data_IF_381711664924
#
_entry.id   IF_381711664924
#
_cell.length_a   1.000
_cell.length_b   1.000
_cell.length_c   1.000
_cell.angle_alpha   90.00
_cell.angle_beta   90.00
_cell.angle_gamma   90.00
#
_symmetry.space_group_name_H-M   'P 1'
#
loop_
_entity.id
_entity.type
_entity.pdbx_description
1 polymer ?
#
# COMPACT_ATOMS: atom_id res chain seq x y z
N UNK A 1 -3.57 -10.23 -20.41
CA UNK A 1 -2.99 -9.54 -19.72
C UNK A 1 -2.83 -8.59 -20.58
N UNK A 2 -3.71 -7.81 -19.97
CA UNK A 2 -3.82 -6.14 -20.83
C UNK A 2 -2.04 -5.76 -20.39
N UNK A 3 -1.05 -4.97 -21.26
CA UNK A 3 -0.36 -4.72 -20.54
C UNK A 3 -0.23 -3.26 -20.24
N UNK A 4 -0.54 -2.78 -19.12
CA UNK A 4 -0.32 -1.17 -18.71
C UNK A 4 0.23 -0.01 -19.44
N UNK A 5 -0.57 0.64 -19.69
CA UNK A 5 -0.02 1.97 -20.74
C UNK A 5 0.34 2.98 -20.15
N UNK A 6 1.32 2.75 -18.94
CA UNK A 6 2.32 3.33 -18.32
C UNK A 6 2.66 4.90 -18.99
N UNK A 7 3.14 4.80 -20.00
CA UNK A 7 3.74 6.50 -20.37
C UNK A 7 2.46 6.96 -20.78
N UNK A 8 1.44 6.51 -21.87
CA UNK A 8 0.12 7.26 -21.85
C UNK A 8 -0.62 7.82 -20.64
N UNK A 9 -0.46 6.83 -19.69
CA UNK A 9 -1.39 7.55 -18.69
C UNK A 9 -0.60 8.65 -18.17
N UNK A 10 0.83 8.48 -17.78
CA UNK A 10 1.61 9.79 -17.22
C UNK A 10 1.48 11.05 -18.28
N UNK A 11 1.34 10.51 -19.09
CA UNK A 11 1.31 11.65 -20.17
C UNK A 11 0.32 12.53 -19.84
N UNK A 12 -1.16 11.86 -20.18
CA UNK A 12 -2.21 11.96 -19.60
C UNK A 12 -2.50 13.18 -18.54
N UNK A 13 -1.88 12.16 -17.35
CA UNK A 13 -1.94 12.69 -15.94
C UNK A 13 -1.15 14.13 -16.07
N UNK A 14 0.15 14.44 -16.64
CA UNK A 14 0.59 16.03 -16.91
C UNK A 14 -0.42 16.35 -17.55
N UNK A 15 -1.20 15.86 -18.48
CA UNK A 15 -1.96 16.95 -19.20
C UNK A 15 -3.05 17.62 -18.12
N UNK A 16 -3.75 16.84 -17.53
CA UNK A 16 -4.33 17.20 -16.50
C UNK A 16 -4.20 18.34 -15.38
N UNK A 17 -2.76 18.07 -14.77
CA UNK A 17 -2.19 19.00 -14.36
C UNK A 17 -1.85 20.44 -15.01
N UNK A 18 -1.08 20.46 -16.32
CA UNK A 18 -1.19 21.47 -17.34
C UNK A 18 -2.70 22.77 -17.11
N UNK A 19 -3.65 21.64 -17.30
CA UNK A 19 -4.87 22.54 -17.09
C UNK A 19 -5.40 23.23 -15.89
N UNK A 20 -5.06 22.30 -15.13
CA UNK A 20 -5.27 22.94 -13.42
C UNK A 20 -4.69 24.10 -13.25
N UNK A 21 -2.93 23.64 -13.05
CA UNK A 21 -2.03 24.63 -13.33
C UNK A 21 -2.33 25.87 -13.69
N UNK A 22 -2.05 26.15 -14.86
CA UNK A 22 -1.62 26.89 -15.80
C UNK A 22 -2.81 27.62 -16.16
N UNK A 23 -3.92 26.80 -16.17
CA UNK A 23 -5.18 27.38 -16.72
C UNK A 23 -6.48 27.45 -15.88
N UNK A 24 -5.97 27.13 -14.48
CA UNK A 24 -7.02 27.82 -13.31
C UNK A 24 -8.45 26.54 -13.14
N UNK A 25 -8.36 25.22 -14.44
CA UNK A 25 -9.55 24.59 -14.39
C UNK A 25 -9.31 23.59 -13.13
N UNK A 26 -10.93 23.88 -12.12
CA UNK A 26 -11.36 23.24 -11.05
C UNK A 26 -11.02 21.66 -11.64
N UNK A 27 -10.40 20.67 -11.25
CA UNK A 27 -10.53 19.48 -11.46
C UNK A 27 -9.92 18.90 -10.27
N UNK A 28 -10.97 17.33 -9.74
CA UNK A 28 -10.75 16.51 -8.43
C UNK A 28 -9.28 16.20 -8.51
N UNK A 29 -8.28 16.49 -8.42
CA UNK A 29 -6.79 15.79 -8.42
C UNK A 29 -6.92 14.66 -7.17
N UNK A 30 -8.17 14.32 -6.38
CA UNK A 30 -8.15 12.70 -5.90
C UNK A 30 -8.45 11.69 -6.83
N UNK A 31 -9.91 12.31 -7.59
CA UNK A 31 -10.33 11.48 -8.79
C UNK A 31 -9.65 11.16 -9.27
N UNK A 32 -8.10 11.78 -9.88
CA UNK A 32 -7.57 11.49 -11.23
C UNK A 32 -6.48 10.84 -10.61
N UNK A 33 -5.93 11.02 -9.35
CA UNK A 33 -5.24 9.89 -8.87
C UNK A 33 -4.98 8.33 -9.00
N UNK A 34 -7.24 8.16 -9.00
CA UNK A 34 -7.20 6.79 -9.07
C UNK A 34 -7.26 6.03 -10.51
N UNK A 35 -7.37 7.23 -11.76
CA UNK A 35 -7.08 6.84 -12.77
C UNK A 35 -6.30 5.77 -13.05
N UNK A 36 -6.75 4.74 -13.94
CA UNK A 36 -5.77 3.72 -14.36
C UNK A 36 -5.75 3.40 -15.89
N UNK A 37 -6.58 4.33 -16.60
CA UNK A 37 -6.80 3.67 -17.78
C UNK A 37 -6.50 5.05 -18.69
N UNK A 38 -5.66 5.38 -20.04
CA UNK A 38 -5.69 6.55 -20.52
C UNK A 38 -7.01 6.97 -21.52
N UNK A 39 -8.14 5.87 -21.56
CA UNK A 39 -9.59 6.51 -21.84
C UNK A 39 -10.27 7.58 -20.82
N UNK A 40 -10.16 7.71 -19.25
CA UNK A 40 -10.70 8.32 -18.57
C UNK A 40 -9.96 9.45 -18.58
N UNK A 41 -8.54 9.51 -18.23
CA UNK A 41 -8.00 10.97 -18.74
C UNK A 41 -8.60 11.58 -20.24
N UNK A 42 -8.83 11.12 -21.40
CA UNK A 42 -9.22 11.49 -22.76
C UNK A 42 -10.51 12.10 -22.55
N UNK A 43 -11.14 11.46 -21.75
CA UNK A 43 -12.48 11.85 -21.45
C UNK A 43 -12.64 12.57 -20.99
N UNK A 44 -12.12 13.36 -19.52
CA UNK A 44 -11.96 14.18 -18.45
C UNK A 44 -11.30 15.71 -19.45
N UNK A 45 -10.03 15.26 -19.99
CA UNK A 45 -8.91 16.33 -21.21
C UNK A 45 -10.21 16.99 -22.01
N UNK A 46 -10.65 16.24 -22.84
CA UNK A 46 -11.67 16.17 -23.50
C UNK A 46 -12.65 17.54 -23.44
N UNK A 47 -13.77 17.04 -22.31
CA UNK A 47 -14.31 17.76 -21.37
C UNK A 47 -13.86 18.85 -21.36
N UNK A 48 -12.95 19.25 -20.31
CA UNK A 48 -12.46 20.18 -19.90
C UNK A 48 -11.78 21.48 -21.04
N UNK A 49 -10.88 20.73 -21.73
CA UNK A 49 -10.75 21.69 -23.30
C UNK A 49 -12.11 21.86 -24.20
N UNK A 50 -12.90 21.11 -23.88
CA UNK A 50 -14.48 21.87 -24.67
C UNK A 50 -15.33 23.06 -24.26
N UNK A 51 -15.43 22.66 -22.69
CA UNK A 51 -15.38 23.74 -21.80
C UNK A 51 -15.10 25.06 -22.01
N UNK A 52 -13.33 25.09 -21.74
CA UNK A 52 -12.63 26.72 -21.98
C UNK A 52 -12.62 26.88 -23.36
N UNK A 53 -12.76 26.04 -24.59
CA UNK A 53 -12.53 27.04 -26.57
C UNK A 53 -13.34 26.25 -27.23
N UNK A 54 -14.25 27.47 -27.89
CA UNK A 54 -14.91 26.98 -28.40
C UNK A 54 -14.25 27.12 -30.00
N UNK A 55 -12.77 27.62 -30.27
CA UNK A 55 -11.94 27.66 -31.38
C UNK A 55 -10.71 26.79 -31.41
N UNK A 56 -11.08 25.96 -32.03
CA UNK A 56 -10.24 24.55 -32.63
C UNK A 56 -8.49 25.22 -32.70
N UNK A 57 -8.58 25.79 -33.14
CA UNK A 57 -6.85 26.33 -32.68
C UNK A 57 -6.06 26.75 -31.85
N UNK A 58 -7.25 27.43 -31.17
CA UNK A 58 -6.69 27.37 -29.40
C UNK A 58 -6.66 26.30 -28.82
N UNK A 59 -7.35 25.23 -29.30
CA UNK A 59 -7.47 23.77 -28.38
C UNK A 59 -5.76 23.16 -29.01
N UNK A 60 -5.64 23.24 -30.50
CA UNK A 60 -4.19 22.54 -30.81
C UNK A 60 -3.17 23.56 -30.18
N UNK A 61 -3.30 25.04 -29.73
CA UNK A 61 -2.23 25.31 -29.49
C UNK A 61 -1.97 24.86 -27.33
N UNK A 62 -3.22 24.76 -26.81
CA UNK A 62 -3.00 24.31 -25.40
C UNK A 62 -2.71 23.08 -25.78
N UNK A 63 -3.28 21.90 -26.39
CA UNK A 63 -2.80 20.37 -26.64
C UNK A 63 -0.77 20.86 -27.12
N UNK A 64 -0.89 21.39 -27.53
CA UNK A 64 1.07 21.46 -27.93
C UNK A 64 1.65 21.71 -27.03
N UNK A 65 1.23 22.80 -25.59
CA UNK A 65 1.98 23.52 -24.82
C UNK A 65 1.59 22.20 -23.87
N UNK A 66 0.79 21.57 -23.83
CA UNK A 66 0.39 20.30 -22.77
C UNK A 66 1.54 19.26 -23.17
N UNK A 67 1.88 18.83 -24.24
CA UNK A 67 2.53 18.16 -24.61
C UNK A 67 3.99 18.39 -24.25
N UNK A 68 4.64 19.62 -24.57
CA UNK A 68 5.54 20.59 -24.31
C UNK A 68 6.02 19.62 -22.53
N UNK A 69 4.89 20.50 -21.75
CA UNK A 69 4.73 20.57 -20.28
C UNK A 69 4.79 19.01 -19.82
N UNK A 70 4.38 18.05 -20.75
CA UNK A 70 4.27 16.91 -20.02
C UNK A 70 5.79 16.15 -20.59
N UNK A 71 6.23 16.47 -21.38
CA UNK A 71 7.60 16.21 -22.08
C UNK A 71 8.98 16.84 -20.81
N UNK A 72 8.99 17.62 -20.26
CA UNK A 72 9.42 18.79 -19.21
C UNK A 72 9.68 17.74 -18.04
N UNK A 73 8.87 17.37 -17.64
CA UNK A 73 8.69 16.62 -16.11
C UNK A 73 8.28 14.88 -16.05
N UNK A 74 8.36 14.73 -17.68
CA UNK A 74 7.90 13.16 -17.33
C UNK A 74 9.42 12.09 -17.51
N UNK A 75 9.97 11.47 -16.13
CA UNK A 75 11.17 10.71 -16.48
C UNK A 75 11.07 9.64 -17.24
N UNK A 76 11.68 8.97 -17.87
CA UNK A 76 11.62 8.07 -18.71
C UNK A 76 11.49 6.97 -18.32
N UNK A 77 10.83 5.64 -18.64
CA UNK A 77 10.28 4.47 -17.85
C UNK A 77 11.15 3.65 -17.54
N UNK A 78 12.48 3.40 -18.00
CA UNK A 78 13.43 2.60 -18.43
C UNK A 78 13.83 2.83 -16.68
N UNK A 79 14.11 3.98 -16.28
CA UNK A 79 14.75 4.17 -14.66
C UNK A 79 13.48 3.19 -13.49
N UNK A 80 12.56 2.79 -14.00
CA UNK A 80 11.14 2.40 -13.39
C UNK A 80 11.45 0.75 -13.53
N UNK A 81 12.08 0.06 -14.21
CA UNK A 81 11.96 -0.98 -14.72
C UNK A 81 12.49 -2.24 -13.56
N UNK A 82 13.26 -2.00 -12.91
CA UNK A 82 13.41 -2.66 -11.27
C UNK A 82 12.66 -2.95 -10.73
N UNK A 83 11.53 -2.34 -10.67
CA UNK A 83 10.23 -1.63 -9.34
C UNK A 83 9.30 -2.42 -9.93
N UNK A 84 8.78 -2.80 -11.50
CA UNK A 84 8.17 -3.92 -11.75
C UNK A 84 8.30 -5.11 -12.06
N UNK A 85 9.24 -5.83 -11.63
CA UNK A 85 9.59 -6.98 -11.44
C UNK A 85 9.10 -8.02 -10.29
N UNK A 86 8.69 -7.45 -9.32
CA UNK A 86 7.68 -8.26 -8.23
C UNK A 86 7.02 -6.91 -7.37
N UNK A 87 5.39 -7.70 -6.95
CA UNK A 87 4.66 -6.95 -6.15
C UNK A 87 5.14 -6.16 -4.72
N UNK A 88 6.22 -6.86 -4.22
CA UNK A 88 7.15 -6.38 -3.01
C UNK A 88 7.78 -5.23 -3.04
N UNK A 89 8.32 -5.33 -4.34
CA UNK A 89 8.93 -3.79 -4.73
C UNK A 89 8.38 -2.72 -4.52
N UNK A 90 7.45 -3.19 -5.76
CA UNK A 90 6.61 -2.02 -6.01
C UNK A 90 6.05 -1.47 -4.45
N UNK A 91 5.41 -2.14 -4.15
CA UNK A 91 4.42 -1.28 -2.90
C UNK A 91 5.87 -0.85 -1.81
N UNK A 92 7.11 -1.45 -1.83
CA UNK A 92 8.09 -1.31 -0.95
C UNK A 92 8.42 0.37 -1.12
N UNK A 93 8.55 0.73 -3.08
CA UNK A 93 8.83 1.58 -3.26
C UNK A 93 8.05 2.77 -3.36
N UNK A 94 6.48 2.82 -3.47
CA UNK A 94 5.05 3.27 -3.40
C UNK A 94 5.58 3.64 -1.56
N UNK A 95 5.92 2.89 -0.93
CA UNK A 95 5.62 3.25 0.42
C UNK A 95 6.68 4.47 0.88
N UNK A 96 8.26 4.10 0.48
CA UNK A 96 9.20 4.59 0.29
C UNK A 96 9.19 6.49 0.09
N UNK A 97 8.49 6.51 -1.17
CA UNK A 97 8.35 7.99 -1.59
C UNK A 97 7.07 8.88 -1.25
N UNK A 98 5.81 8.11 -0.42
CA UNK A 98 4.97 8.75 0.04
C UNK A 98 5.35 8.75 1.46
N UNK A 99 6.19 8.23 2.49
CA UNK A 99 6.53 8.10 3.71
C UNK A 99 7.72 9.33 3.97
N UNK A 100 8.48 9.75 3.23
CA UNK A 100 9.65 10.53 2.94
C UNK A 100 8.96 12.07 3.34
N UNK A 101 8.40 13.13 4.26
CA UNK A 101 8.29 13.95 4.60
C UNK A 101 9.17 15.23 3.06
N UNK A 102 10.30 15.27 3.46
CA UNK A 102 11.30 15.74 2.46
C UNK A 102 10.79 16.04 0.81
N UNK A 103 10.76 14.86 0.63
CA UNK A 103 10.21 15.19 -0.73
C UNK A 103 8.84 15.91 -1.03
N UNK A 104 8.27 16.22 0.02
CA UNK A 104 6.78 16.71 -0.01
C UNK A 104 6.96 18.02 -0.27
N UNK A 105 8.04 18.71 0.53
CA UNK A 105 8.54 20.23 0.27
C UNK A 105 8.88 20.66 -1.40
N UNK A 106 9.34 19.40 -2.08
CA UNK A 106 9.63 19.14 -3.39
C UNK A 106 8.24 19.47 -4.29
N UNK A 107 7.28 19.50 -3.85
CA UNK A 107 5.81 20.21 -4.80
C UNK A 107 5.48 21.55 -4.04
N UNK A 108 5.88 21.80 -3.05
CA UNK A 108 5.45 23.27 -2.94
C UNK A 108 6.48 24.20 -3.05
N UNK A 109 7.65 23.75 -2.98
CA UNK A 109 8.70 25.21 -3.75
C UNK A 109 8.58 25.90 -4.30
N UNK A 110 7.36 25.63 -5.70
CA UNK A 110 7.31 26.48 -6.94
C UNK A 110 6.57 27.66 -6.42
N UNK A 111 5.61 27.48 -5.59
CA UNK A 111 4.07 28.43 -5.54
C UNK A 111 4.65 29.86 -4.43
N UNK A 112 5.99 29.62 -3.93
CA UNK A 112 6.32 30.56 -3.12
C UNK A 112 7.61 31.59 -3.97
N UNK A 113 8.39 31.22 -4.73
CA UNK A 113 9.62 31.60 -5.43
C UNK A 113 9.32 31.17 -6.78
N UNK A 114 8.94 32.38 -7.72
CA UNK A 114 9.07 32.28 -9.14
C UNK A 114 7.38 32.66 -9.73
N UNK A 115 6.73 33.43 -9.54
CA UNK A 115 5.69 34.38 -10.28
C UNK A 115 6.50 34.85 -11.18
N UNK A 116 7.56 35.32 -11.66
CA UNK A 116 8.60 35.72 -12.19
C UNK A 116 9.72 35.02 -13.52
N UNK A 117 9.71 33.57 -13.20
CA UNK A 117 10.74 32.81 -13.50
C UNK A 117 10.03 31.75 -14.75
N UNK A 118 9.08 31.35 -14.28
CA UNK A 118 7.64 30.47 -14.84
C UNK A 118 7.40 30.82 -16.84
N UNK A 119 7.53 32.15 -16.98
CA UNK A 119 7.24 32.54 -17.82
C UNK A 119 8.09 32.49 -19.55
N UNK A 120 9.33 30.96 -19.23
CA UNK A 120 10.37 30.81 -20.42
C UNK A 120 10.21 29.40 -20.80
N UNK A 121 9.38 29.13 -21.50
CA UNK A 121 9.62 27.89 -22.40
C UNK A 121 10.98 28.63 -23.08
N UNK A 122 12.33 28.02 -22.86
CA UNK A 122 13.61 28.09 -23.73
C UNK A 122 13.58 28.05 -24.99
N UNK A 123 13.40 29.15 -25.48
CA UNK A 123 13.33 29.40 -26.84
C UNK A 123 14.41 28.72 -28.26
N UNK A 124 15.02 27.60 -27.16
CA UNK A 124 16.18 26.84 -28.51
C UNK A 124 15.82 25.25 -28.41
N UNK A 125 14.61 25.02 -28.35
CA UNK A 125 14.66 23.70 -28.84
C UNK A 125 14.00 23.85 -30.51
N UNK A 126 14.19 23.94 -31.42
CA UNK A 126 14.33 23.53 -32.84
C UNK A 126 13.34 23.02 -33.54
N UNK A 127 12.78 22.95 -34.42
CA UNK A 127 11.38 22.13 -34.89
C UNK A 127 12.05 20.51 -35.66
N UNK A 128 13.60 20.31 -35.06
CA UNK A 128 14.25 19.49 -35.58
C UNK A 128 14.33 18.59 -34.95
N UNK A 129 14.58 18.44 -33.28
CA UNK A 129 14.31 17.53 -32.22
C UNK A 129 12.85 17.32 -31.81
N UNK A 130 12.23 18.05 -32.39
CA UNK A 130 10.52 17.64 -32.31
C UNK A 130 10.33 16.45 -33.45
N UNK A 131 10.80 16.47 -34.47
CA UNK A 131 10.30 15.29 -35.67
C UNK A 131 10.43 14.08 -35.23
N UNK A 132 11.56 14.10 -34.34
CA UNK A 132 12.25 12.57 -34.24
C UNK A 132 10.99 11.52 -32.66
N UNK A 133 10.36 12.26 -32.07
CA UNK A 133 8.96 12.17 -31.19
C UNK A 133 7.78 12.21 -31.45
N UNK A 134 7.83 12.52 -33.16
CA UNK A 134 5.94 12.70 -33.43
C UNK A 134 5.29 11.90 -33.92
N UNK A 135 5.97 10.52 -33.50
CA UNK A 135 4.56 9.40 -34.00
C UNK A 135 3.78 9.01 -33.84
N UNK A 136 3.79 9.31 -32.24
CA UNK A 136 2.86 8.43 -31.45
C UNK A 136 1.87 9.09 -30.06
N UNK A 137 0.96 9.98 -31.36
CA UNK A 137 -0.91 10.12 -30.73
C UNK A 137 -1.01 10.18 -32.72
N UNK A 138 -2.24 8.80 -33.06
CA UNK A 138 -3.36 9.08 -33.52
C UNK A 138 -5.08 9.12 -32.95
N UNK A 139 -4.50 10.16 -33.18
CA UNK A 139 -5.80 11.22 -32.82
C UNK A 139 -7.04 10.80 -33.51
N UNK A 140 -7.52 10.22 -34.52
CA UNK A 140 -7.88 9.59 -35.59
C UNK A 140 -8.64 8.16 -35.19
N UNK A 141 -7.68 7.39 -34.49
CA UNK A 141 -7.83 6.06 -33.69
C UNK A 141 -8.71 6.04 -32.38
N UNK A 142 -8.42 7.52 -31.68
CA UNK A 142 -9.44 7.22 -30.62
C UNK A 142 -11.12 7.91 -31.15
N UNK A 143 -11.31 8.53 -32.32
CA UNK A 143 -12.91 8.60 -33.09
C UNK A 143 -13.23 7.22 -33.13
N UNK A 144 -12.43 6.53 -33.39
CA UNK A 144 -13.60 5.27 -33.54
C UNK A 144 -13.81 4.65 -32.53
N UNK A 145 -13.41 4.66 -30.99
CA UNK A 145 -13.76 4.24 -29.95
C UNK A 145 -15.37 5.09 -29.67
N UNK A 146 -15.47 5.95 -29.77
CA UNK A 146 -16.55 6.85 -29.61
C UNK A 146 -17.80 5.93 -30.12
N UNK A 147 -17.69 5.89 -31.52
CA UNK A 147 -18.69 5.13 -32.24
C UNK A 147 -19.50 3.51 -31.46
N UNK A 148 -18.64 2.71 -31.04
CA UNK A 148 -18.97 1.43 -30.32
C UNK A 148 -19.34 1.30 -28.39
N UNK A 149 -19.69 2.43 -28.25
CA UNK A 149 -20.45 2.35 -26.38
C UNK A 149 -21.30 3.15 -26.40
N UNK A 150 -22.44 3.56 -27.89
CA UNK A 150 -23.69 4.20 -27.80
C UNK A 150 -24.48 3.08 -27.40
N UNK A 151 -24.42 2.11 -26.33
CA UNK A 151 -25.55 0.99 -25.77
C UNK A 151 -24.95 0.64 -24.38
N UNK A 152 -26.21 1.12 -23.80
CA UNK A 152 -27.05 0.35 -22.56
C UNK A 152 -26.76 1.06 -21.23
N UNK A 153 -27.54 1.97 -20.83
CA UNK A 153 -28.49 1.70 -19.69
C UNK A 153 -27.95 1.84 -18.26
N UNK A 154 -28.29 2.82 -17.88
CA UNK A 154 -29.10 3.64 -16.58
C UNK A 154 -28.90 2.15 -15.29
N UNK A 155 -27.79 2.58 -14.26
CA UNK A 155 -28.62 1.72 -12.81
C UNK A 155 -27.89 3.77 -11.93
N UNK A 156 -28.56 3.69 -11.21
CA UNK A 156 -29.46 4.68 -10.19
C UNK A 156 -28.12 4.49 -9.54
N UNK A 157 -27.47 5.92 -8.95
CA UNK A 157 -26.41 6.22 -7.53
C UNK A 157 -27.81 6.38 -6.25
N UNK A 158 -27.27 5.56 -5.16
CA UNK A 158 -28.03 5.50 -4.17
C UNK A 158 -27.13 6.67 -3.18
N UNK A 159 -28.04 7.52 -2.69
CA UNK A 159 -27.02 8.25 -1.28
C UNK A 159 -26.74 7.39 -0.10
N UNK A 160 -25.18 8.13 0.18
CA UNK A 160 -25.05 8.10 1.69
C UNK A 160 -24.32 9.35 1.85
N UNK A 161 -24.97 10.19 3.33
CA UNK A 161 -24.73 11.42 3.57
C UNK A 161 -23.44 11.66 4.56
N UNK A 162 -22.74 12.24 4.09
CA UNK A 162 -21.54 12.75 4.62
C UNK A 162 -22.63 14.10 5.73
N UNK A 163 -21.98 13.85 7.26
CA UNK A 163 -22.66 14.89 8.37
C UNK A 163 -21.49 15.16 9.15
N UNK A 164 -21.01 16.66 9.31
CA UNK A 164 -20.06 17.02 10.49
C UNK A 164 -19.08 17.49 9.88
N UNK A 165 -19.06 18.73 9.19
CA UNK A 165 -19.61 20.40 9.78
C UNK A 165 -17.91 20.37 10.59
N UNK A 166 -17.48 22.00 10.20
CA UNK A 166 -16.59 22.64 10.72
C UNK A 166 -17.16 23.59 11.71
N UNK A 167 -15.96 23.64 12.69
CA UNK A 167 -15.79 25.00 13.48
C UNK A 167 -14.27 24.96 14.35
N UNK A 168 -13.65 25.46 14.31
CA UNK A 168 -12.94 26.79 14.93
C UNK A 168 -11.51 26.15 15.53
N UNK A 169 -10.29 26.62 15.48
CA UNK A 169 -9.26 27.33 16.06
C UNK A 169 -8.88 26.78 17.44
N UNK A 170 -7.70 26.16 17.24
CA UNK A 170 -6.43 26.19 17.88
C UNK A 170 -5.51 26.01 18.04
N UNK A 171 -4.07 26.76 17.66
CA UNK A 171 -3.17 26.34 17.14
C UNK A 171 -2.49 25.93 18.32
N UNK A 172 -2.61 24.31 18.15
CA UNK A 172 -1.67 23.17 19.13
C UNK A 172 -0.62 22.34 18.41
N UNK A 173 0.40 22.46 17.98
CA UNK A 173 0.70 21.17 17.27
C UNK A 173 0.12 19.88 18.12
N UNK A 174 -1.09 19.14 17.41
CA UNK A 174 -1.77 17.97 17.72
C UNK A 174 -0.24 17.04 17.18
N UNK A 175 0.54 16.83 18.15
CA UNK A 175 1.38 15.50 17.80
C UNK A 175 0.34 14.35 17.98
N UNK A 176 -0.24 14.17 17.06
CA UNK A 176 -1.32 12.58 16.68
C UNK A 176 -0.26 11.72 16.85
N UNK A 177 -0.17 11.14 18.12
CA UNK A 177 0.21 9.67 18.00
C UNK A 177 -0.24 8.49 17.41
N UNK A 178 0.47 9.06 15.77
CA UNK A 178 0.14 7.91 15.51
C UNK A 178 0.93 7.09 15.57
N UNK A 179 -0.23 5.47 15.42
CA UNK A 179 0.36 4.32 15.76
C UNK A 179 1.28 3.55 14.54
N UNK A 180 1.85 4.34 13.83
CA UNK A 180 2.84 3.90 12.68
C UNK A 180 4.24 3.85 12.84
N UNK A 181 4.67 2.81 12.31
CA UNK A 181 6.06 2.51 12.05
C UNK A 181 6.52 3.77 11.79
N UNK A 182 7.82 4.09 12.35
CA UNK A 182 8.35 4.81 13.36
C UNK A 182 9.55 5.30 11.65
N UNK A 183 9.87 6.54 11.29
CA UNK A 183 10.05 6.87 10.08
C UNK A 183 9.30 6.91 8.56
N UNK A 184 7.87 6.93 8.79
CA UNK A 184 6.76 6.71 7.98
C UNK A 184 5.76 7.51 8.03
N UNK A 185 5.51 8.45 6.86
CA UNK A 185 4.05 9.71 6.86
C UNK A 185 3.33 8.50 6.26
N UNK A 186 2.36 8.23 6.74
CA UNK A 186 1.20 7.96 6.37
C UNK A 186 0.21 9.00 5.81
N UNK A 187 -0.14 9.70 6.00
CA UNK A 187 -1.11 11.00 5.89
C UNK A 187 -1.15 11.21 4.32
N UNK A 188 -0.18 10.82 3.56
CA UNK A 188 -0.31 10.91 1.90
C UNK A 188 -0.45 9.89 0.98
N UNK A 189 -0.37 8.25 1.71
CA UNK A 189 -0.83 7.37 0.93
C UNK A 189 -2.26 7.14 0.75
N UNK A 190 -3.22 7.60 -0.19
CA UNK A 190 -3.88 7.28 -0.83
C UNK A 190 -4.36 5.78 -1.01
N UNK A 191 -5.64 5.47 -0.78
CA UNK A 191 -5.71 3.60 -1.55
C UNK A 191 -6.00 4.12 -2.60
N UNK A 192 -4.68 3.23 -3.29
CA UNK A 192 -4.93 2.42 -4.78
C UNK A 192 -5.18 1.24 -5.11
N UNK A 193 -6.04 0.76 -6.18
CA UNK A 193 -6.57 -0.62 -6.62
C UNK A 193 -5.31 -1.52 -6.19
N UNK A 194 -5.43 -2.61 -6.06
CA UNK A 194 -5.08 -3.95 -5.64
C UNK A 194 -3.95 -4.75 -6.72
N UNK A 195 -3.11 -3.78 -7.36
CA UNK A 195 -2.66 -4.46 -8.50
C UNK A 195 -0.85 -3.73 -8.63
N UNK A 196 0.02 -4.86 -8.61
CA UNK A 196 1.41 -4.78 -9.05
C UNK A 196 1.19 -3.12 -9.79
N UNK A 197 0.61 -3.27 -10.67
CA UNK A 197 1.13 -1.97 -11.71
C UNK A 197 0.35 -1.18 -11.17
N UNK A 198 -0.63 -0.51 -10.46
CA UNK A 198 -1.66 0.25 -9.50
C UNK A 198 -0.23 1.17 -8.59
N UNK A 199 0.51 0.08 -7.96
CA UNK A 199 1.66 0.84 -7.02
C UNK A 199 2.90 1.62 -7.96
N UNK A 200 3.12 1.12 -9.53
CA UNK A 200 3.96 1.62 -10.03
C UNK A 200 3.67 2.45 -10.77
N UNK A 201 2.13 2.67 -11.09
CA UNK A 201 1.67 4.24 -11.95
C UNK A 201 1.82 5.10 -10.85
N UNK A 202 1.10 4.76 -9.87
CA UNK A 202 0.79 5.52 -8.13
C UNK A 202 2.08 6.61 -8.46
N UNK A 203 3.03 5.60 -7.79
CA UNK A 203 4.45 6.05 -7.68
C UNK A 203 5.21 6.63 -8.64
N UNK A 204 5.02 6.70 -10.19
CA UNK A 204 5.58 7.44 -11.10
C UNK A 204 4.90 8.62 -11.30
N UNK A 205 3.42 8.49 -11.55
CA UNK A 205 2.69 9.76 -11.54
C UNK A 205 3.54 10.89 -10.12
N UNK A 206 3.57 10.49 -8.95
CA UNK A 206 4.12 11.28 -7.92
C UNK A 206 5.79 12.02 -8.45
N UNK A 207 6.47 10.66 -8.72
CA UNK A 207 7.96 11.30 -9.26
C UNK A 207 7.69 12.19 -10.41
N UNK A 208 7.33 12.24 -11.38
CA UNK A 208 6.46 13.46 -12.78
C UNK A 208 5.95 14.43 -11.98
N UNK A 209 5.28 14.56 -10.57
CA UNK A 209 4.80 15.37 -10.33
C UNK A 209 5.72 16.17 -9.18
N UNK A 210 6.74 15.93 -8.84
CA UNK A 210 8.11 16.92 -7.79
C UNK A 210 8.36 17.73 -8.92
N UNK A 211 8.37 19.43 -8.61
CA UNK A 211 8.80 20.25 -9.12
C UNK A 211 10.58 20.64 -9.48
N UNK A 212 10.78 19.45 -9.34
CA UNK A 212 12.31 19.34 -9.38
C UNK A 212 12.51 19.36 -10.79
N UNK A 213 14.03 19.17 -11.52
CA UNK A 213 14.32 18.95 -12.94
C UNK A 213 14.21 16.95 -12.79
N UNK A 214 14.54 16.78 -14.41
CA UNK A 214 14.43 15.27 -14.51
C UNK A 214 15.73 14.86 -14.18
N UNK A 215 16.50 15.14 -13.77
CA UNK A 215 18.11 14.28 -13.60
C UNK A 215 18.36 14.31 -11.73
N UNK A 216 17.57 15.71 -11.12
CA UNK A 216 16.64 15.09 -9.48
C UNK A 216 16.30 14.48 -9.14
N UNK A 217 14.59 13.85 -10.30
CA UNK A 217 13.75 12.94 -10.25
C UNK A 217 14.90 11.84 -10.46
N UNK A 218 15.81 11.64 -11.47
CA UNK A 218 16.47 10.31 -11.70
C UNK A 218 17.32 9.65 -10.28
N UNK A 219 17.73 11.29 -9.60
CA UNK A 219 18.65 10.95 -8.31
C UNK A 219 17.46 10.45 -6.96
N UNK A 220 16.55 10.52 -7.38
CA UNK A 220 15.82 10.22 -6.15
C UNK A 220 14.99 8.87 -6.61
N UNK A 221 14.87 8.60 -7.33
CA UNK A 221 14.74 6.96 -8.17
C UNK A 221 16.18 6.16 -7.75
N UNK A 222 17.43 6.74 -7.94
CA UNK A 222 18.19 5.80 -7.64
C UNK A 222 18.32 5.98 -5.65
N UNK A 223 18.58 6.61 -5.20
CA UNK A 223 17.88 6.52 -3.95
C UNK A 223 17.35 5.37 -3.21
N UNK A 224 16.21 5.79 -4.47
CA UNK A 224 14.84 4.48 -3.93
C UNK A 224 15.31 3.08 -3.87
N UNK A 225 16.39 3.15 -5.20
CA UNK A 225 16.75 1.36 -5.56
C UNK A 225 17.98 0.64 -5.00
N UNK A 226 18.59 2.06 -4.01
CA UNK A 226 19.93 1.59 -3.67
C UNK A 226 19.16 1.04 -2.15
N UNK A 227 18.11 2.18 -1.63
CA UNK A 227 17.44 1.51 -0.47
C UNK A 227 16.74 0.29 -0.45
N UNK A 228 16.21 0.23 -1.77
CA UNK A 228 15.63 -1.27 -2.06
C UNK A 228 16.67 -2.53 -1.51
N UNK A 229 17.67 -2.55 -2.24
CA UNK A 229 18.82 -3.15 -2.51
C UNK A 229 19.44 -3.31 -0.74
N UNK A 230 19.18 -2.63 -0.24
CA UNK A 230 20.00 -2.83 1.51
C UNK A 230 18.89 -3.24 1.54
N UNK A 231 17.65 -3.11 1.83
CA UNK A 231 16.68 -3.88 2.95
C UNK A 231 16.38 -5.27 2.08
N UNK A 232 16.37 -5.62 1.03
CA UNK A 232 16.08 -6.97 -0.14
C UNK A 232 17.39 -7.49 0.94
N UNK A 233 18.63 -6.79 0.81
CA UNK A 233 19.90 -7.98 1.55
C UNK A 233 20.00 -8.26 2.73
N UNK A 234 19.24 -7.30 3.42
CA UNK A 234 19.24 -7.75 4.97
C UNK A 234 18.48 -8.75 5.05
N UNK A 235 16.93 -8.68 4.82
CA UNK A 235 15.76 -9.12 4.41
C UNK A 235 15.42 -9.91 3.80
N UNK A 236 15.56 -11.04 3.00
CA UNK A 236 14.98 -10.82 1.59
C UNK A 236 13.75 -11.91 1.99
N UNK A 237 13.34 -12.51 3.01
CA UNK A 237 12.20 -12.99 3.61
C UNK A 237 11.58 -13.13 5.06
N UNK A 238 11.27 -11.62 5.40
CA UNK A 238 11.75 -11.04 6.63
C UNK A 238 10.66 -12.30 7.56
N UNK A 239 9.54 -12.77 6.84
CA UNK A 239 8.09 -13.58 7.33
C UNK A 239 7.61 -15.25 6.98
N UNK A 240 9.29 -15.66 6.98
CA UNK A 240 9.39 -16.85 6.18
C UNK A 240 8.71 -17.78 7.25
N UNK A 241 8.61 -17.54 8.40
CA UNK A 241 7.95 -18.57 9.44
C UNK A 241 6.46 -18.13 9.31
N UNK A 242 5.81 -17.68 8.60
CA UNK A 242 4.08 -17.54 8.92
C UNK A 242 3.87 -17.90 7.07
N UNK A 243 2.92 -18.63 6.88
CA UNK A 243 2.03 -18.74 5.26
C UNK A 243 1.46 -17.65 5.46
N UNK A 244 1.99 -16.88 4.53
CA UNK A 244 1.25 -15.54 4.00
C UNK A 244 -0.11 -15.33 2.61
N UNK A 245 0.02 -17.05 2.26
CA UNK A 245 -1.24 -17.17 1.44
C UNK A 245 -2.59 -17.52 1.89
N UNK A 246 -2.47 -17.57 3.65
CA UNK A 246 -3.76 -17.51 3.96
C UNK A 246 -4.63 -16.56 4.96
N UNK A 247 -5.38 -16.35 4.72
CA UNK A 247 -5.44 -14.55 4.80
C UNK A 247 -5.89 -14.57 6.52
N UNK A 248 -6.17 -15.30 7.28
CA UNK A 248 -6.33 -15.85 8.70
C UNK A 248 -4.65 -15.61 9.24
N UNK A 249 -3.75 -15.52 9.03
CA UNK A 249 -2.30 -15.27 9.09
C UNK A 249 -1.80 -14.26 8.71
N UNK A 250 -2.34 -13.52 7.95
CA UNK A 250 -1.92 -11.66 7.12
C UNK A 250 -2.62 -11.42 8.03
N UNK A 251 -3.80 -11.40 8.42
CA UNK A 251 -4.35 -10.88 9.29
C UNK A 251 -4.44 -10.84 11.05
N UNK A 252 -3.81 -11.63 11.16
CA UNK A 252 -2.80 -12.18 12.54
C UNK A 252 -1.18 -11.29 12.93
N UNK A 253 -0.91 -11.20 11.45
CA UNK A 253 0.26 -10.71 11.35
C UNK A 253 0.57 -8.78 11.34
N UNK A 254 -0.80 -8.68 10.71
CA UNK A 254 -1.49 -7.14 10.35
C UNK A 254 -1.54 -6.41 11.86
N UNK A 255 -2.21 -7.23 12.90
CA UNK A 255 -2.81 -7.08 13.82
C UNK A 255 -1.65 -6.78 15.21
N UNK A 256 -0.48 -7.99 15.27
CA UNK A 256 0.91 -7.66 15.47
C UNK A 256 1.24 -6.91 15.34
N UNK A 257 1.53 -6.46 14.55
CA UNK A 257 2.45 -5.07 13.60
C UNK A 257 1.94 -4.07 14.30
N UNK A 258 0.32 -3.72 14.20
CA UNK A 258 0.02 -2.63 14.47
C UNK A 258 -0.31 -2.66 15.98
N UNK A 259 -0.08 -3.30 16.88
CA UNK A 259 -0.05 -3.40 18.37
C UNK A 259 1.21 -3.59 19.17
N UNK A 260 2.47 -3.67 17.74
CA UNK A 260 3.23 -3.57 18.14
C UNK A 260 4.12 -2.19 17.62
N UNK A 261 3.23 -0.90 16.97
CA UNK A 261 3.16 0.17 16.97
C UNK A 261 3.96 -0.38 15.71
N UNK A 262 3.91 -1.14 14.54
CA UNK A 262 4.67 -1.08 13.13
C UNK A 262 3.66 -1.01 11.99
N UNK A 263 2.89 -0.27 12.66
CA UNK A 263 1.84 -0.45 11.56
C UNK A 263 1.51 1.03 10.41
N UNK A 264 0.60 0.70 9.33
CA UNK A 264 0.62 2.17 8.66
C UNK A 264 -0.69 2.45 8.42
N UNK A 265 -1.23 3.83 8.26
CA UNK A 265 -2.54 4.53 8.58
C UNK A 265 -3.59 4.17 7.12
N UNK A 266 -2.69 3.70 6.37
CA UNK A 266 -3.63 3.07 5.10
C UNK A 266 -4.26 1.54 5.25
N UNK A 267 -5.89 1.90 4.72
CA UNK A 267 -6.28 0.60 5.24
C UNK A 267 -6.24 -0.34 3.89
N UNK A 268 -5.77 -1.31 3.65
CA UNK A 268 -5.73 -2.29 2.74
C UNK A 268 -7.41 -2.88 2.66
N UNK A 269 -7.17 -2.82 1.29
CA UNK A 269 -9.14 -3.45 0.69
C UNK A 269 -9.02 -4.75 0.59
N UNK A 270 -7.81 -5.48 0.33
CA UNK A 270 -8.12 -6.76 0.23
C UNK A 270 -7.07 -7.69 1.11
N UNK A 271 -6.87 -8.97 1.50
CA UNK A 271 -6.22 -9.59 2.24
C UNK A 271 -4.55 -9.52 1.42
N UNK A 272 -4.80 -9.56 0.35
CA UNK A 272 -3.77 -9.54 -0.36
C UNK A 272 -2.78 -8.40 -0.11
N UNK A 273 -3.44 -6.79 -0.41
CA UNK A 273 -2.68 -6.40 -0.32
C UNK A 273 -2.27 -5.67 1.39
N UNK A 274 -3.47 -6.11 2.23
CA UNK A 274 -2.99 -6.39 3.76
C UNK A 274 -1.81 -6.89 3.60
N UNK A 275 -1.14 -8.04 3.53
CA UNK A 275 0.11 -8.83 2.97
C UNK A 275 1.27 -7.68 2.75
N UNK A 276 0.82 -7.01 1.52
CA UNK A 276 1.49 -6.22 0.54
C UNK A 276 1.90 -5.05 1.82
N UNK A 277 0.96 -4.69 2.15
CA UNK A 277 1.23 -3.44 3.26
C UNK A 277 2.03 -3.46 4.24
N UNK A 278 1.67 -5.48 4.90
CA UNK A 278 2.35 -5.39 5.66
C UNK A 278 4.13 -5.44 5.81
N UNK A 279 4.17 -6.34 4.77
CA UNK A 279 5.66 -6.41 4.14
C UNK A 279 6.27 -5.04 3.81
N UNK A 280 5.58 -3.96 3.22
CA UNK A 280 6.23 -2.85 2.93
C UNK A 280 6.34 -1.82 4.18
N UNK A 281 5.35 -2.00 5.28
CA UNK A 281 5.91 -1.46 6.61
C UNK A 281 6.98 -2.06 6.92
N UNK A 282 7.09 -2.98 7.09
CA UNK A 282 8.18 -3.75 7.95
C UNK A 282 9.62 -3.58 6.93
N UNK A 283 9.38 -3.48 5.23
CA UNK A 283 10.67 -3.20 4.81
C UNK A 283 11.30 -1.62 4.99
N UNK A 284 10.17 -0.50 4.61
CA UNK A 284 10.32 0.90 4.70
C UNK A 284 10.67 1.67 6.56
N UNK A 285 9.94 0.50 7.78
CA UNK A 285 10.43 0.61 8.85
C UNK A 285 11.74 1.79 9.64
N UNK A 286 12.15 1.87 10.57
CA UNK A 286 13.49 2.65 10.75
C UNK A 286 13.64 2.10 12.30
N UNK A 287 12.86 0.97 12.56
CA UNK A 287 12.73 0.59 14.01
C UNK A 287 12.40 1.39 15.24
N UNK A 288 12.38 0.84 16.50
CA UNK A 288 11.25 1.50 17.34
C UNK A 288 12.25 2.86 17.78
N UNK A 289 12.00 4.38 18.48
CA UNK A 289 12.71 5.01 18.51
C UNK A 289 12.54 5.36 20.11
N UNK A 290 13.49 6.22 20.47
CA UNK A 290 13.54 6.46 22.03
C UNK A 290 11.87 7.74 22.04
N UNK A 291 11.75 8.74 21.31
CA UNK A 291 10.12 8.82 21.16
C UNK A 291 9.07 8.26 21.35
N UNK A 292 9.08 7.60 20.60
CA UNK A 292 8.28 6.56 20.30
C UNK A 292 8.11 5.58 21.62
N UNK A 293 8.82 5.23 22.00
CA UNK A 293 8.83 4.13 23.58
C UNK A 293 8.33 5.01 24.91
N UNK A 294 8.68 6.66 24.53
CA UNK A 294 8.32 7.13 25.63
C UNK A 294 6.84 7.79 25.01
N UNK A 295 6.53 7.70 24.13
CA UNK A 295 4.87 8.08 23.90
C UNK A 295 4.27 6.65 23.93
N UNK A 296 4.47 5.15 24.02
CA UNK A 296 4.29 3.77 24.30
C UNK A 296 4.26 3.39 26.01
N UNK A 297 4.53 4.24 26.68
CA UNK A 297 4.74 3.73 28.24
C UNK A 297 5.62 2.67 28.00
N UNK A 298 6.52 2.04 27.84
CA UNK A 298 7.39 1.04 27.23
C UNK A 298 8.05 0.44 28.70
N UNK A 299 7.95 -0.28 29.51
CA UNK A 299 8.35 -1.24 30.33
C UNK A 299 9.42 -1.75 29.99
N UNK A 300 10.34 -1.80 31.00
CA UNK A 300 11.32 -2.52 30.94
C UNK A 300 11.26 -3.83 30.40
N UNK A 301 11.94 -4.07 29.15
CA UNK A 301 11.97 -5.23 28.65
C UNK A 301 10.55 -5.97 27.18
N UNK A 302 9.77 -4.38 26.97
CA UNK A 302 9.04 -4.83 25.81
C UNK A 302 9.44 -4.62 24.51
N UNK A 303 10.41 -3.45 24.31
CA UNK A 303 11.65 -3.68 23.11
C UNK A 303 12.35 -2.47 23.78
N UNK A 304 13.15 -2.52 23.00
CA UNK A 304 14.59 -1.68 23.27
C UNK A 304 15.19 -1.24 21.99
N UNK A 305 14.64 0.35 22.58
CA UNK A 305 14.38 1.87 21.44
C UNK A 305 15.70 2.22 20.55
N UNK A 306 16.03 2.88 19.52
CA UNK A 306 17.01 3.23 19.43
C UNK A 306 18.12 2.43 19.12
N UNK A 307 18.19 0.76 19.04
CA UNK A 307 19.20 0.24 18.75
C UNK A 307 18.71 -0.57 17.12
N UNK A 308 20.01 -0.23 16.83
CA UNK A 308 20.30 -0.70 15.09
C UNK A 308 19.74 -2.29 14.94
N UNK A 309 19.11 -3.15 16.03
CA UNK A 309 18.45 -4.67 15.79
C UNK A 309 16.83 -4.63 15.82
N UNK A 310 16.26 -3.02 15.85
CA UNK A 310 14.87 -3.30 16.16
C UNK A 310 14.25 -4.11 15.08
N UNK A 311 14.40 -4.92 14.13
CA UNK A 311 14.01 -5.16 13.13
C UNK A 311 14.31 -7.00 13.33
N UNK A 312 15.25 -7.10 13.70
CA UNK A 312 15.60 -8.82 13.94
C UNK A 312 14.94 -8.79 15.06
N UNK A 313 15.28 -7.97 16.19
CA UNK A 313 14.15 -8.30 17.28
C UNK A 313 12.60 -8.11 17.32
N UNK A 314 11.87 -7.30 16.51
CA UNK A 314 10.80 -7.60 15.99
C UNK A 314 10.12 -8.95 15.36
N UNK A 315 11.26 -9.44 14.68
CA UNK A 315 11.11 -10.81 13.68
C UNK A 315 11.10 -11.73 14.40
N UNK A 316 12.16 -11.87 15.78
CA UNK A 316 12.10 -12.80 16.85
C UNK A 316 11.26 -12.96 17.39
N UNK A 317 10.31 -11.72 17.95
CA UNK A 317 9.41 -11.74 19.16
C UNK A 317 7.65 -12.40 18.44
N UNK A 318 7.64 -11.77 16.81
CA UNK A 318 6.41 -11.86 16.30
C UNK A 318 6.55 -13.52 16.30
N UNK A 319 7.74 -14.36 15.37
CA UNK A 319 7.49 -15.67 15.36
C UNK A 319 7.14 -16.45 16.80
N UNK A 320 8.02 -16.06 17.67
CA UNK A 320 7.63 -16.95 19.22
C UNK A 320 5.62 -16.74 19.72
N UNK A 321 5.62 -15.42 19.20
CA UNK A 321 4.28 -14.90 19.55
C UNK A 321 3.60 -15.70 18.62
N UNK A 322 3.71 -16.50 17.46
CA UNK A 322 3.09 -16.77 16.30
C UNK A 322 3.02 -18.49 16.49
N UNK A 323 4.37 -19.09 17.23
CA UNK A 323 4.28 -20.36 17.82
C UNK A 323 3.53 -20.60 18.75
N UNK A 324 3.35 -20.11 19.17
CA UNK A 324 2.40 -19.84 21.03
C UNK A 324 1.35 -19.85 20.45
N UNK A 325 0.45 -19.34 19.58
CA UNK A 325 -0.44 -19.23 19.02
C UNK A 325 -1.21 -20.42 18.45
N UNK A 326 -0.22 -20.70 17.47
CA UNK A 326 -0.50 -22.28 16.78
C UNK A 326 -0.56 -23.66 17.98
N UNK A 327 0.62 -23.44 18.58
CA UNK A 327 0.35 -24.32 19.82
C UNK A 327 -1.15 -24.23 20.64
N UNK A 328 -1.55 -22.87 20.79
CA UNK A 328 -2.64 -22.95 21.61
C UNK A 328 -4.12 -23.47 21.14
N UNK A 329 -4.14 -22.93 20.03
CA UNK A 329 -5.04 -23.09 18.73
C UNK A 329 -5.22 -24.59 18.70
N UNK A 330 -4.14 -25.43 18.50
CA UNK A 330 -3.83 -27.09 18.14
C UNK A 330 -4.30 -27.68 19.97
N UNK A 331 -3.72 -27.10 20.96
CA UNK A 331 -4.86 -27.70 22.24
C UNK A 331 -5.73 -27.43 22.51
N UNK A 332 -6.37 -26.54 21.57
CA UNK A 332 -7.81 -26.13 22.15
C UNK A 332 -8.91 -27.18 21.22
N UNK A 333 -8.67 -27.12 19.80
CA UNK A 333 -8.90 -27.89 19.32
C UNK A 333 -8.62 -29.84 19.57
N UNK A 334 -7.99 -29.85 20.11
CA UNK A 334 -7.65 -31.33 20.83
C UNK A 334 -8.12 -31.17 22.31
N UNK A 335 -8.78 -29.96 22.67
CA UNK A 335 -9.95 -29.78 23.97
C UNK A 335 -10.98 -29.72 23.76
N UNK A 336 -11.95 -30.07 22.63
CA UNK A 336 -13.26 -30.52 22.67
C UNK A 336 -13.23 -32.29 23.21
N UNK A 337 -12.45 -32.26 24.01
CA UNK A 337 -12.56 -33.22 24.35
C UNK A 337 -12.87 -33.29 26.21
N UNK A 338 -13.21 -34.40 26.64
CA UNK A 338 -13.84 -34.16 28.42
C UNK A 338 -12.62 -33.54 29.18
N UNK A 339 -13.00 -32.66 29.79
CA UNK A 339 -12.04 -32.02 30.56
C UNK A 339 -12.07 -33.20 31.76
N UNK A 340 -10.88 -33.84 32.15
CA UNK A 340 -10.65 -34.67 33.45
C UNK A 340 -10.25 -33.23 34.36
N UNK A 341 -10.39 -33.75 35.45
CA UNK A 341 -10.13 -32.87 36.35
C UNK A 341 -8.23 -32.60 36.81
N UNK A 342 -8.18 -32.24 37.38
CA UNK A 342 -6.12 -32.43 38.01
C UNK A 342 -5.95 -33.54 38.76
N UNK A 343 -7.47 -34.06 39.20
CA UNK A 343 -7.07 -35.03 39.88
C UNK A 343 -7.24 -36.20 39.39
N UNK A 344 -8.11 -36.33 38.69
CA UNK A 344 -8.51 -37.44 37.52
C UNK A 344 -7.68 -37.54 36.78
N UNK A 345 -6.91 -36.75 35.88
CA UNK A 345 -5.73 -36.58 35.44
C UNK A 345 -4.18 -37.31 35.85
N UNK A 346 -4.26 -36.88 36.82
CA UNK A 346 -2.92 -37.26 38.17
C UNK A 346 -3.23 -39.10 38.42
N UNK A 347 -4.40 -39.56 38.20
CA UNK A 347 -4.99 -41.01 38.47
C UNK A 347 -4.44 -41.87 37.39
N UNK A 348 -4.86 -40.71 35.73
CA UNK A 348 -5.03 -41.72 34.68
C UNK A 348 -3.26 -41.89 34.73
N UNK A 349 -2.50 -40.72 34.94
CA UNK A 349 -0.90 -40.94 34.49
C UNK A 349 -0.10 -41.74 35.28
N UNK A 350 -0.99 -41.96 36.25
CA UNK A 350 -0.48 -42.74 37.44
C UNK A 350 -1.02 -44.18 36.92
N UNK A 351 -1.87 -44.57 36.62
CA UNK A 351 -2.31 -45.49 35.65
C UNK A 351 -1.75 -46.37 34.19
N UNK A 352 -1.26 -45.19 33.74
CA UNK A 352 -0.52 -45.00 32.60
C UNK A 352 0.93 -46.08 32.81
N UNK A 353 1.59 -45.50 34.02
CA UNK A 353 2.72 -45.66 34.49
C UNK A 353 3.23 -47.03 35.11
N UNK A 354 1.83 -47.21 35.54
CA UNK A 354 1.86 -48.54 36.37
C UNK A 354 1.75 -49.83 35.04
N UNK A 355 0.72 -49.71 33.94
CA UNK A 355 0.64 -50.50 33.71
C UNK A 355 1.32 -51.03 32.10
N UNK A 356 2.03 -49.55 31.33
CA UNK A 356 2.63 -49.65 30.32
C UNK A 356 1.60 -48.96 29.03
N UNK A 357 0.07 -48.59 29.24
CA UNK A 357 -0.54 -49.05 28.68
C UNK A 357 -0.99 -47.65 28.28
N UNK A 358 -1.16 -46.84 27.20
CA UNK A 358 -1.13 -45.56 26.84
C UNK A 358 -2.52 -44.92 27.53
N UNK A 359 -2.52 -43.65 27.70
CA UNK A 359 -3.81 -43.37 28.68
C UNK A 359 -5.04 -43.49 27.93
N UNK A 360 -4.96 -42.93 26.43
CA UNK A 360 -6.28 -42.76 25.94
C UNK A 360 -6.68 -44.26 25.37
N UNK A 361 -5.99 -45.33 25.47
CA UNK A 361 -6.48 -46.75 25.65
C UNK A 361 -6.92 -46.79 26.59
N UNK A 362 -6.49 -46.68 27.71
CA UNK A 362 -7.20 -46.70 29.13
C UNK A 362 -8.77 -45.96 29.72
N UNK A 363 -8.70 -44.82 29.27
CA UNK A 363 -9.80 -44.39 28.86
C UNK A 363 -11.02 -44.69 27.87
N UNK A 364 -10.25 -45.20 27.22
CA UNK A 364 -11.79 -46.20 26.06
C UNK A 364 -11.69 -47.17 26.72
N UNK A 365 -11.09 -47.99 27.33
CA UNK A 365 -11.43 -49.03 27.78
C UNK A 365 -12.41 -48.99 29.18
N UNK A 366 -12.02 -48.18 29.73
CA UNK A 366 -12.84 -47.92 30.56
C UNK A 366 -13.91 -47.26 29.99
N UNK A 367 -14.43 -46.39 29.29
CA UNK A 367 -15.60 -45.80 29.07
C UNK A 367 -16.55 -47.13 28.07
N UNK A 368 -16.08 -48.32 27.62
CA UNK A 368 -16.92 -49.33 27.10
C UNK A 368 -16.71 -50.46 28.06
N UNK A 369 -16.37 -50.53 28.99
CA UNK A 369 -16.94 -51.29 30.25
C UNK A 369 -17.88 -50.73 31.02
N UNK A 370 -17.95 -49.31 31.07
CA UNK A 370 -19.10 -49.00 32.22
C UNK A 370 -19.94 -49.07 30.70
N UNK A 371 -19.87 -49.04 29.88
CA UNK A 371 -21.35 -49.06 29.01
C UNK A 371 -21.83 -50.21 28.87
N UNK A 372 -20.67 -51.32 28.51
CA UNK A 372 -20.79 -52.84 28.60
C UNK A 372 -21.90 -53.01 30.41
N UNK A 373 -21.39 -52.60 31.01
CA UNK A 373 -21.98 -52.52 32.40
C UNK A 373 -23.77 -52.01 32.28
N UNK A 374 -23.74 -50.80 31.80
CA UNK A 374 -25.25 -50.00 31.92
C UNK A 374 -26.28 -50.92 31.06
N UNK A 375 -25.41 -51.11 29.89
CA UNK A 375 -26.93 -52.49 28.92
C UNK A 375 -26.55 -53.66 29.62
N UNK A 376 -25.60 -54.10 30.27
CA UNK A 376 -26.18 -55.40 30.91
C UNK A 376 -26.87 -55.83 31.98
N UNK A 377 -27.47 -54.64 32.40
CA UNK A 377 -28.12 -54.11 34.09
C UNK A 377 -29.47 -53.74 33.18
N UNK A 378 -29.75 -53.18 32.04
CA UNK A 378 -31.07 -52.98 31.36
C UNK A 378 -31.84 -54.15 31.22
N UNK A 379 -31.02 -55.48 31.10
CA UNK A 379 -31.94 -56.52 30.58
C UNK A 379 -32.45 -57.83 32.04
N UNK A 380 -33.30 -56.81 33.05
CA UNK A 380 -33.64 -58.12 33.97
C UNK A 380 -35.32 -57.46 33.73
#
# INVERSE_FOLDING_TARGET
MTLMEYERCRKYHQYVRYLSEHLGVSVDMKTVNSFCSPAQYAQLIHSKLDQLFDNSSQKRKTIREMKLYATMHIVSEKHFDWMKSNRRIACFAWFWIFSKPSLEQRKLNLTNNNTAASNAIPSFLTEEILGQYSSDVDFEALKKHQIKTSGEKNVKLNDRTNVNDVSALDTHEVITVSHSANGMNFERLTPVYDSKESYVLSLMKEIDSFSCDVNEKISIINELYHSWVNTFNEFPLPFSWIDLDEEENVYWLWNYMYKGYVGCDVQPATSRQMKDFAVATFDCWNGWSAEQAVIMNVKDGDFTPGREMSKQEFLVRARNSWIQKRHRDKKSKDSSGIKLTAQSKKKLMSLHKATGIESNVLLKSFIDEAWKKMTSDGKE
#
